data_IF_762436471478
#
_entry.id   IF_762436471478
#
_cell.length_a   1.000
_cell.length_b   1.000
_cell.length_c   1.000
_cell.angle_alpha   90.00
_cell.angle_beta   90.00
_cell.angle_gamma   90.00
#
_symmetry.space_group_name_H-M   'P 1'
#
loop_
_entity.id
_entity.type
_entity.pdbx_description
1 polymer ?
#
# COMPACT_ATOMS: atom_id res chain seq x y z
N UNK A 1 -4.93 25.84 -18.78
CA UNK A 1 -4.93 25.04 -17.38
C UNK A 1 -4.21 23.49 -17.76
N UNK A 2 -2.74 23.53 -17.59
CA UNK A 2 -2.52 22.23 -17.48
C UNK A 2 -2.59 21.34 -16.08
N UNK A 3 -3.57 20.48 -15.96
CA UNK A 3 -3.22 19.33 -14.80
C UNK A 3 -2.25 18.51 -15.61
N UNK A 4 -1.31 18.82 -14.99
CA UNK A 4 0.28 18.18 -15.28
C UNK A 4 -0.45 16.27 -14.53
N UNK A 5 -1.16 15.88 -15.47
CA UNK A 5 -0.92 14.03 -15.15
C UNK A 5 0.24 13.55 -14.40
N UNK A 6 0.50 13.93 -13.27
CA UNK A 6 1.54 13.00 -12.74
C UNK A 6 1.43 11.73 -12.47
N UNK A 7 2.17 10.75 -13.20
CA UNK A 7 2.23 9.58 -13.20
C UNK A 7 2.88 8.91 -11.86
N UNK A 8 2.21 8.35 -10.80
CA UNK A 8 2.71 7.95 -9.49
C UNK A 8 3.10 6.21 -10.45
N UNK A 9 4.27 6.12 -10.37
CA UNK A 9 5.09 4.88 -10.32
C UNK A 9 5.39 4.09 -8.89
N UNK A 10 4.26 3.35 -8.98
CA UNK A 10 4.34 1.78 -7.31
C UNK A 10 5.18 1.28 -8.12
N UNK A 11 5.90 0.65 -6.97
CA UNK A 11 6.93 -0.56 -6.85
C UNK A 11 6.51 -1.58 -5.97
N UNK A 12 6.01 -2.54 -5.87
CA UNK A 12 5.45 -3.88 -5.14
C UNK A 12 6.25 -4.74 -4.88
N UNK A 13 6.89 -5.04 -3.60
CA UNK A 13 7.83 -5.62 -2.98
C UNK A 13 7.56 -6.94 -2.12
N UNK A 14 7.11 -8.33 -2.71
CA UNK A 14 6.56 -9.20 -2.02
C UNK A 14 7.56 -9.75 -0.90
N UNK A 15 7.85 -9.75 0.12
CA UNK A 15 8.25 -10.56 1.42
C UNK A 15 7.60 -11.22 1.98
N UNK A 16 8.17 -12.52 2.76
CA UNK A 16 7.67 -13.17 3.81
C UNK A 16 8.20 -12.77 4.97
N UNK A 17 7.52 -12.44 5.97
CA UNK A 17 7.83 -12.02 7.44
C UNK A 17 8.42 -13.44 8.01
N UNK A 18 9.05 -12.91 9.28
CA UNK A 18 8.73 -14.19 10.54
C UNK A 18 8.35 -15.11 10.78
N UNK A 19 6.88 -14.49 11.01
CA UNK A 19 5.82 -15.76 11.12
C UNK A 19 5.40 -16.64 9.85
N UNK A 20 6.17 -15.94 8.69
CA UNK A 20 5.63 -16.82 7.56
C UNK A 20 4.72 -16.42 6.12
N UNK A 21 3.97 -14.89 7.05
CA UNK A 21 2.43 -14.52 6.37
C UNK A 21 3.58 -13.63 5.26
N UNK A 22 2.82 -13.49 3.86
CA UNK A 22 3.07 -13.16 2.68
C UNK A 22 3.03 -11.39 3.23
N UNK A 23 3.89 -10.37 2.71
CA UNK A 23 3.98 -9.16 2.84
C UNK A 23 4.31 -8.29 1.91
N UNK A 24 3.20 -7.89 0.86
CA UNK A 24 3.73 -6.73 0.03
C UNK A 24 3.87 -5.66 0.24
N UNK A 25 5.16 -4.66 0.06
CA UNK A 25 5.39 -3.75 0.73
C UNK A 25 5.29 -2.67 -0.24
N UNK A 26 4.95 -1.64 -0.65
CA UNK A 26 4.39 -0.86 -1.14
C UNK A 26 5.39 0.61 -1.30
N UNK A 27 6.13 0.81 -2.64
CA UNK A 27 6.87 1.94 -2.48
C UNK A 27 6.69 3.30 -3.90
N UNK A 28 6.72 4.21 -3.47
CA UNK A 28 6.94 5.59 -4.71
C UNK A 28 8.00 5.73 -4.46
N UNK A 29 8.61 5.24 -5.70
CA UNK A 29 10.46 5.63 -5.83
C UNK A 29 11.16 5.44 -4.83
N UNK A 30 11.39 5.59 -3.96
CA UNK A 30 12.58 5.22 -2.56
C UNK A 30 11.81 5.52 -1.46
N UNK A 31 10.85 5.68 -1.28
CA UNK A 31 9.84 5.69 -0.30
C UNK A 31 8.88 4.58 0.13
N UNK A 32 9.13 3.90 1.55
CA UNK A 32 8.35 3.09 1.71
C UNK A 32 6.64 3.69 1.55
N UNK A 33 5.45 3.62 1.38
CA UNK A 33 4.07 4.55 1.81
C UNK A 33 3.42 3.38 2.68
N UNK A 34 3.59 1.98 2.62
CA UNK A 34 2.87 0.96 3.62
C UNK A 34 3.31 -0.43 3.05
N UNK A 35 2.67 -1.20 3.83
CA UNK A 35 2.15 -2.84 3.63
C UNK A 35 0.61 -3.40 3.55
N UNK A 36 0.83 -4.24 2.55
CA UNK A 36 -0.30 -4.89 2.63
C UNK A 36 -0.41 -6.60 2.41
N UNK A 37 -0.94 -6.96 3.51
CA UNK A 37 -1.24 -8.74 3.44
C UNK A 37 -2.66 -9.01 3.15
N UNK A 38 -2.58 -10.05 2.85
CA UNK A 38 -4.07 -10.98 2.83
C UNK A 38 -4.09 -11.58 4.34
N UNK A 39 -5.37 -11.52 4.90
CA UNK A 39 -5.38 -11.86 6.49
C UNK A 39 -6.62 -13.17 6.13
N UNK A 40 -7.54 -12.99 5.12
CA UNK A 40 -8.19 -14.18 4.89
C UNK A 40 -8.65 -14.05 3.27
N UNK A 41 -9.47 -15.14 2.52
CA UNK A 41 -10.32 -15.14 1.26
C UNK A 41 -10.55 -13.97 0.82
N UNK A 42 -10.33 -12.64 -0.07
CA UNK A 42 -10.69 -11.78 -0.34
C UNK A 42 -10.61 -10.41 0.83
N UNK A 43 -9.52 -10.40 1.95
CA UNK A 43 -9.65 -9.47 2.71
C UNK A 43 -8.56 -9.29 3.18
N UNK A 44 -8.07 -7.85 2.87
CA UNK A 44 -6.57 -7.89 2.79
C UNK A 44 -6.89 -6.28 3.81
N UNK A 45 -5.49 -6.69 4.52
CA UNK A 45 -5.38 -5.43 5.48
C UNK A 45 -4.07 -4.92 4.99
N UNK A 46 -4.29 -3.33 5.00
CA UNK A 46 -3.29 -2.33 4.48
C UNK A 46 -2.66 -1.13 6.22
N UNK A 47 -1.63 -1.36 5.71
CA UNK A 47 -1.39 -0.67 6.80
C UNK A 47 -0.22 0.49 6.63
N UNK A 48 -0.03 1.79 6.58
CA UNK A 48 0.64 2.63 6.41
C UNK A 48 1.92 3.22 7.38
N UNK A 49 2.13 4.17 6.70
CA UNK A 49 3.28 4.52 7.79
C UNK A 49 3.51 4.51 8.99
N UNK A 50 2.45 5.10 9.09
CA UNK A 50 1.63 5.72 10.79
C UNK A 50 1.25 4.35 11.77
N UNK A 51 1.23 3.29 11.38
CA UNK A 51 0.91 2.00 11.63
C UNK A 51 -0.45 1.88 12.18
N UNK A 52 -1.56 2.44 11.57
CA UNK A 52 -2.75 2.44 11.39
C UNK A 52 -2.94 1.57 10.15
N UNK A 53 -3.91 0.52 10.51
CA UNK A 53 -4.32 -0.54 9.94
C UNK A 53 -5.66 -0.56 9.24
N UNK A 54 -6.20 -0.40 7.86
CA UNK A 54 -7.17 -0.75 7.05
C UNK A 54 -7.60 -1.43 6.25
N UNK A 55 -8.35 -2.04 6.55
CA UNK A 55 -9.34 -3.62 6.17
C UNK A 55 -10.01 -3.26 4.92
N UNK A 56 -9.56 -3.92 4.00
CA UNK A 56 -9.79 -4.16 2.23
C UNK A 56 -10.49 -5.16 1.98
N UNK A 57 -10.92 -5.07 1.07
CA UNK A 57 -12.04 -6.19 0.18
C UNK A 57 -10.92 -6.73 -1.38
N UNK A 58 -9.77 -5.94 -1.65
CA UNK A 58 -9.17 -6.41 -3.12
C UNK A 58 -7.15 -5.22 -2.49
N UNK A 59 -6.83 -6.66 -3.43
CA UNK A 59 -5.51 -5.05 -3.24
C UNK A 59 -5.61 -4.33 -3.97
N UNK A 60 -5.94 -3.66 -5.20
CA UNK A 60 -6.15 -2.99 -5.55
C UNK A 60 -6.74 -1.48 -4.85
N UNK A 61 -7.78 -1.90 -3.64
CA UNK A 61 -8.34 -1.13 -2.64
C UNK A 61 -7.25 -0.66 -1.83
N UNK A 62 -6.38 -1.74 -1.51
CA UNK A 62 -5.51 -1.36 -0.69
C UNK A 62 -4.53 -0.23 -0.81
N UNK A 63 -4.04 -0.78 -2.17
CA UNK A 63 -2.82 0.33 -2.76
C UNK A 63 -3.34 1.35 -3.19
N UNK A 64 -4.63 1.85 -3.62
CA UNK A 64 -5.17 3.13 -3.64
C UNK A 64 -5.16 3.54 -2.51
N UNK A 65 -6.05 3.34 -1.24
CA UNK A 65 -5.37 3.60 0.08
C UNK A 65 -4.38 3.93 0.53
N UNK A 66 -3.49 3.44 0.44
CA UNK A 66 -2.31 3.31 0.69
C UNK A 66 -1.25 5.19 -0.60
N UNK A 67 -1.87 5.03 -1.11
CA UNK A 67 -1.22 6.26 -2.36
C UNK A 67 -2.08 7.41 -1.91
N UNK A 68 -3.47 7.31 -1.67
CA UNK A 68 -3.75 8.52 -1.28
C UNK A 68 -3.85 8.87 0.19
N UNK A 69 -3.64 8.13 1.04
CA UNK A 69 -3.03 8.53 2.68
C UNK A 69 -1.47 9.00 2.15
N UNK A 70 -0.49 8.50 1.76
CA UNK A 70 0.64 9.38 1.58
C UNK A 70 0.79 10.59 0.72
N UNK A 71 -0.55 10.78 0.18
CA UNK A 71 -0.65 12.17 -0.32
C UNK A 71 -1.22 13.43 0.33
N UNK A 72 -1.95 12.63 1.18
CA UNK A 72 -2.64 13.67 1.97
C UNK A 72 -1.65 14.08 3.11
N UNK A 73 -0.97 13.46 3.34
CA UNK A 73 0.04 13.81 4.61
C UNK A 73 1.28 14.49 4.48
N UNK A 74 1.82 14.96 2.87
CA UNK A 74 2.87 15.52 2.22
C UNK A 74 2.21 16.87 1.64
#
# INVERSE_FOLDING_TARGET
>A
MSKANKSINVEIKDRTDSTGQNISELFIGKKLIGTLKEVSANKFEAVNTHQEQFHVKSFEEGVTLLIKEFHLHH
#
